data_IF_099784319893
#
_entry.id   IF_099784319893
#
_cell.length_a   1.000
_cell.length_b   1.000
_cell.length_c   1.000
_cell.angle_alpha   90.00
_cell.angle_beta   90.00
_cell.angle_gamma   90.00
#
_symmetry.space_group_name_H-M   'P 1'
#
loop_
_entity.id
_entity.type
_entity.pdbx_description
1 polymer ?
#
# COMPACT_ATOMS: atom_id res chain seq x y z
N UNK A 1 3.30 -27.43 15.89
CA UNK A 1 3.63 -27.03 15.07
C UNK A 1 4.07 -25.56 14.53
N UNK A 2 5.26 -25.50 14.11
CA UNK A 2 5.96 -24.12 14.28
C UNK A 2 5.05 -23.70 12.57
N UNK A 3 4.44 -22.53 12.48
CA UNK A 3 3.21 -22.28 11.66
C UNK A 3 4.25 -21.41 10.67
N UNK A 4 3.45 -20.91 10.18
CA UNK A 4 4.12 -20.06 8.44
C UNK A 4 4.43 -18.78 9.27
N UNK A 5 6.22 -19.09 8.87
CA UNK A 5 7.15 -18.18 9.15
C UNK A 5 7.15 -17.04 8.00
N UNK A 6 7.37 -15.49 7.71
CA UNK A 6 7.11 -14.04 6.78
C UNK A 6 8.78 -13.88 7.13
N UNK A 7 9.70 -13.67 6.34
CA UNK A 7 10.61 -13.41 6.35
C UNK A 7 10.82 -12.47 5.03
N UNK A 8 11.73 -11.39 5.14
CA UNK A 8 11.49 -10.34 3.92
C UNK A 8 13.31 -10.35 4.03
N UNK A 9 13.78 -9.97 3.04
CA UNK A 9 15.42 -9.15 3.21
C UNK A 9 16.15 -10.09 4.08
N UNK A 10 16.10 -10.93 4.41
CA UNK A 10 16.84 -12.10 5.58
C UNK A 10 16.22 -11.94 7.21
N UNK A 11 15.26 -10.38 7.45
CA UNK A 11 14.93 -9.98 8.50
C UNK A 11 13.35 -11.42 8.72
N UNK A 12 13.06 -11.24 9.70
CA UNK A 12 11.84 -12.27 10.33
C UNK A 12 10.79 -11.13 10.41
N UNK A 13 9.66 -11.10 9.71
CA UNK A 13 8.52 -9.92 9.35
C UNK A 13 7.61 -10.59 10.57
N UNK A 14 7.64 -11.87 10.89
CA UNK A 14 6.30 -12.16 11.68
C UNK A 14 5.98 -13.83 11.36
N UNK A 15 5.14 -14.74 12.00
CA UNK A 15 4.24 -15.80 11.98
C UNK A 15 3.06 -15.79 11.70
N UNK A 16 2.84 -15.97 10.91
CA UNK A 16 1.41 -15.94 10.07
C UNK A 16 1.14 -14.33 9.89
N UNK A 17 -0.25 -14.36 8.90
CA UNK A 17 -0.43 -13.18 8.26
C UNK A 17 -0.60 -11.95 9.30
N UNK A 18 -1.59 -11.63 10.43
CA UNK A 18 -1.10 -10.31 11.37
C UNK A 18 -0.19 -10.37 11.29
N UNK A 19 0.85 -11.18 12.32
CA UNK A 19 2.16 -10.23 12.67
C UNK A 19 2.49 -9.79 11.62
N UNK A 20 2.74 -10.27 9.79
CA UNK A 20 3.05 -9.52 9.07
C UNK A 20 2.52 -8.41 9.05
N UNK A 21 1.33 -7.92 8.31
CA UNK A 21 0.51 -6.64 8.90
C UNK A 21 1.05 -5.58 9.62
N UNK A 22 1.05 -6.29 10.49
CA UNK A 22 1.57 -5.13 11.95
C UNK A 22 2.80 -5.24 11.23
N UNK A 23 3.88 -5.56 11.20
CA UNK A 23 5.17 -5.45 10.41
C UNK A 23 5.36 -4.53 9.81
N UNK A 24 4.24 -4.46 8.28
CA UNK A 24 4.31 -3.80 7.25
C UNK A 24 3.52 -2.48 7.52
N UNK A 25 2.96 -2.02 8.78
CA UNK A 25 2.42 -1.18 9.15
C UNK A 25 3.69 -0.32 10.07
N UNK A 26 4.51 -0.70 10.75
CA UNK A 26 5.26 -0.04 11.42
C UNK A 26 6.23 0.36 10.89
N UNK A 27 6.28 -0.48 9.50
CA UNK A 27 7.69 -0.19 8.71
C UNK A 27 7.34 0.51 7.26
N UNK A 28 6.89 1.49 6.98
CA UNK A 28 6.33 1.99 5.86
C UNK A 28 7.17 2.10 4.83
N UNK A 29 8.43 2.29 5.08
CA UNK A 29 10.03 2.05 3.74
C UNK A 29 9.70 0.77 3.31
N UNK A 30 9.65 -0.49 4.19
CA UNK A 30 9.80 -1.85 3.73
C UNK A 30 8.70 -2.09 3.14
N UNK A 31 7.63 -1.50 3.22
CA UNK A 31 6.18 -1.56 2.37
C UNK A 31 6.57 -1.07 0.98
N UNK A 32 7.27 0.44 0.92
CA UNK A 32 6.91 0.78 -0.49
C UNK A 32 8.07 -0.02 -1.41
N UNK A 33 9.12 -0.59 -0.64
CA UNK A 33 10.00 -1.44 -1.34
C UNK A 33 9.31 -2.12 -1.90
N UNK A 34 8.84 -3.45 -1.32
CA UNK A 34 8.08 -4.30 -1.11
C UNK A 34 6.80 -4.19 -2.55
N UNK A 35 6.66 -2.76 -2.58
CA UNK A 35 5.57 -2.60 -3.46
C UNK A 35 5.53 -1.90 -4.72
N UNK A 36 6.93 -1.43 -4.69
CA UNK A 36 7.76 -1.06 -5.64
C UNK A 36 7.78 -2.68 -6.83
N UNK A 37 9.20 -3.33 -5.60
CA UNK A 37 9.54 -5.04 -6.27
C UNK A 37 7.66 -5.54 -6.78
N UNK A 38 6.94 -5.88 -6.43
CA UNK A 38 6.07 -6.13 -6.48
C UNK A 38 5.13 -5.33 -8.38
N UNK A 39 4.83 -4.36 -8.15
CA UNK A 39 4.59 -3.69 -9.44
C UNK A 39 5.64 -4.00 -10.09
N UNK A 40 7.23 -3.78 -10.24
CA UNK A 40 8.21 -4.18 -11.08
C UNK A 40 8.00 -5.23 -11.37
N UNK A 41 7.63 -6.40 -10.74
CA UNK A 41 7.79 -8.23 -10.86
C UNK A 41 6.61 -8.24 -11.93
N UNK A 42 5.39 -8.08 -11.69
CA UNK A 42 4.32 -7.75 -12.81
C UNK A 42 4.28 -6.98 -13.60
N UNK A 43 4.99 -6.42 -13.95
CA UNK A 43 5.21 -5.06 -15.21
C UNK A 43 3.99 -4.44 -14.94
N UNK A 44 3.32 -4.04 -13.94
CA UNK A 44 2.34 -2.97 -13.48
C UNK A 44 2.63 -1.69 -13.64
N UNK A 45 4.33 -1.17 -14.24
CA UNK A 45 4.45 0.18 -14.71
C UNK A 45 3.23 0.96 -16.05
N UNK A 46 2.85 -0.10 -16.62
CA UNK A 46 1.73 0.52 -17.72
C UNK A 46 0.75 1.03 -16.59
N UNK A 47 0.11 1.94 -16.86
CA UNK A 47 -1.07 2.34 -15.86
C UNK A 47 -1.49 3.06 -14.24
N UNK A 48 -0.23 3.65 -14.46
CA UNK A 48 -0.67 4.55 -12.64
C UNK A 48 -0.68 6.27 -12.88
N UNK A 49 -1.38 6.33 -14.40
CA UNK A 49 -1.76 7.77 -14.75
C UNK A 49 -2.62 8.12 -14.29
N UNK A 50 -3.59 7.28 -13.54
CA UNK A 50 -4.98 7.65 -13.36
C UNK A 50 -5.41 8.03 -12.17
N UNK A 51 -5.43 8.25 -10.88
CA UNK A 51 -5.84 8.13 -9.51
C UNK A 51 -5.07 9.75 -8.84
N UNK A 52 -5.53 11.03 -9.44
CA UNK A 52 -4.98 12.26 -8.90
C UNK A 52 -6.16 13.04 -9.04
N UNK A 53 -7.92 12.65 -9.26
CA UNK A 53 -8.81 13.56 -9.13
C UNK A 53 -9.32 13.23 -8.81
N UNK A 54 -9.60 13.58 -6.99
CA UNK A 54 -11.05 13.65 -6.05
C UNK A 54 -10.16 15.21 -5.52
N UNK A 55 -9.79 16.00 -5.25
CA UNK A 55 -10.04 17.12 -4.61
C UNK A 55 -10.42 18.35 -5.54
N UNK A 56 -11.58 18.74 -6.18
CA UNK A 56 -12.29 19.79 -6.82
C UNK A 56 -13.99 19.92 -6.33
N UNK A 57 -14.31 18.81 -5.78
CA UNK A 57 -15.92 18.86 -6.17
C UNK A 57 -16.34 19.69 -4.51
N UNK A 58 -16.27 20.14 -3.96
CA UNK A 58 -16.50 20.81 -2.49
C UNK A 58 -17.13 22.35 -2.84
N UNK A 59 -17.08 22.91 -3.79
CA UNK A 59 -17.39 24.47 -4.23
C UNK A 59 -18.74 24.44 -5.04
N UNK A 60 -18.96 23.22 -5.10
CA UNK A 60 -20.39 23.56 -6.24
C UNK A 60 -21.94 23.64 -5.56
N UNK A 61 -21.93 23.33 -4.40
CA UNK A 61 -22.71 23.28 -3.44
C UNK A 61 -23.45 24.09 -2.37
N UNK A 62 -22.34 25.49 -2.43
CA UNK A 62 -22.57 26.24 -1.93
C UNK A 62 -23.21 27.86 -2.27
N UNK A 63 -23.29 27.64 -3.66
CA UNK A 63 -23.50 28.55 -4.78
C UNK A 63 -25.13 28.22 -5.11
N UNK A 64 -26.16 28.24 -4.46
CA UNK A 64 -27.35 27.59 -5.05
C UNK A 64 -28.54 28.16 -3.83
N UNK A 65 -27.85 28.66 -2.78
CA UNK A 65 -29.16 29.18 -1.84
C UNK A 65 -28.60 30.76 -1.13
N UNK A 66 -29.38 32.10 -2.59
CA UNK A 66 -29.73 33.29 -1.63
C UNK A 66 -30.51 33.30 -0.95
#
# INVERSE_FOLDING_TARGET
KSGAWYSYNGERVGQGRENAKVFLKENPDITAEIESKIREHYNLTQSATADSTAANDEEAFMLDFE
#
